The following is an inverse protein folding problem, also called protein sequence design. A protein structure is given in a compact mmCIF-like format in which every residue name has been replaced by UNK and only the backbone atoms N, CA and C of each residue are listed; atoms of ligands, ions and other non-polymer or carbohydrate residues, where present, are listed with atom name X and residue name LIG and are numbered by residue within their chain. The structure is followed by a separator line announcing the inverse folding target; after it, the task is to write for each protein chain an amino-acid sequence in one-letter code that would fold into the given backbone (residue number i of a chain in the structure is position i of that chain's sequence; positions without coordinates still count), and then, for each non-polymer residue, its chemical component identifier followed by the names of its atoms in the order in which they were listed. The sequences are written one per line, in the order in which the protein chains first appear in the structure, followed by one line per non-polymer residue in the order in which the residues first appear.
data_IF_310017891236
#
_entry.id   IF_310017891236
#
_cell.length_a   1.000
_cell.length_b   1.000
_cell.length_c   1.000
_cell.angle_alpha   90.00
_cell.angle_beta   90.00
_cell.angle_gamma   90.00
#
_symmetry.space_group_name_H-M   'P 1'
#
loop_
_entity.id
_entity.type
_entity.pdbx_description
1 polymer ?
#
# COMPACT_ATOMS: atom_id res chain seq x y z
N UNK A 1 -42.55 -31.37 0.73
CA UNK A 1 -42.67 -30.36 0.07
C UNK A 1 -41.92 -28.46 1.03
N UNK A 2 -40.35 -29.37 0.69
CA UNK A 2 -39.98 -28.29 -0.21
C UNK A 2 -39.44 -27.04 0.98
N UNK A 3 -38.14 -26.74 1.16
CA UNK A 3 -37.12 -27.05 0.07
C UNK A 3 -36.02 -26.45 1.23
N UNK A 4 -35.22 -26.93 2.18
CA UNK A 4 -33.82 -26.15 2.61
C UNK A 4 -32.57 -26.01 1.96
N UNK A 5 -32.61 -24.71 1.27
CA UNK A 5 -31.51 -24.15 0.87
C UNK A 5 -30.48 -24.44 1.88
N UNK A 6 -29.46 -25.41 1.37
CA UNK A 6 -28.12 -25.21 2.16
C UNK A 6 -27.16 -24.81 0.80
N UNK A 7 -26.73 -23.41 1.70
CA UNK A 7 -25.26 -22.98 0.89
C UNK A 7 -24.52 -23.23 1.44
N UNK A 8 -23.77 -24.49 0.96
CA UNK A 8 -22.67 -25.12 1.15
C UNK A 8 -21.64 -25.14 -0.28
N UNK A 9 -21.31 -24.13 -0.70
CA UNK A 9 -20.18 -23.41 -2.00
C UNK A 9 -19.04 -23.04 -1.05
N UNK A 10 -18.50 -24.60 -0.51
CA UNK A 10 -16.85 -24.45 -0.80
C UNK A 10 -16.50 -25.57 -1.60
N UNK A 11 -16.55 -25.19 -3.12
CA UNK A 11 -16.13 -25.83 -3.86
C UNK A 11 -14.10 -26.48 -3.76
N UNK A 12 -14.29 -27.15 -3.31
CA UNK A 12 -13.00 -28.06 -3.10
C UNK A 12 -11.83 -27.64 -4.61
N UNK A 13 -11.07 -26.97 -5.11
CA UNK A 13 -10.70 -26.62 -6.34
C UNK A 13 -9.49 -27.98 -5.95
N UNK A 14 -9.19 -28.89 -7.14
CA UNK A 14 -7.84 -29.52 -6.79
C UNK A 14 -6.60 -28.77 -6.26
N UNK A 15 -6.26 -29.44 -5.57
CA UNK A 15 -4.80 -28.88 -5.01
C UNK A 15 -3.33 -28.85 -6.15
N UNK A 16 -3.65 -27.25 -6.43
CA UNK A 16 -2.90 -27.02 -7.37
C UNK A 16 -0.79 -27.20 -6.49
N UNK A 17 -0.05 -28.16 -7.33
CA UNK A 17 1.18 -28.29 -6.51
C UNK A 17 1.95 -27.29 -6.69
N UNK A 18 1.89 -26.46 -6.05
CA UNK A 18 2.69 -25.38 -5.97
C UNK A 18 4.27 -25.28 -5.60
N UNK A 19 4.98 -24.37 -6.48
CA UNK A 19 6.59 -24.50 -6.50
C UNK A 19 6.83 -24.39 -5.45
N UNK A 20 7.80 -24.65 -4.32
CA UNK A 20 8.61 -24.20 -3.40
C UNK A 20 10.00 -23.65 -4.05
N UNK A 21 10.54 -22.79 -3.07
CA UNK A 21 11.55 -21.77 -3.28
C UNK A 21 12.29 -21.84 -2.19
N UNK A 22 12.63 -23.51 -2.01
CA UNK A 22 14.28 -23.66 -0.89
C UNK A 22 15.18 -22.40 -0.84
N UNK A 23 15.30 -22.39 0.40
CA UNK A 23 16.82 -21.23 0.56
C UNK A 23 16.43 -19.66 0.20
N UNK A 24 14.92 -19.45 -0.38
CA UNK A 24 14.94 -18.01 -0.53
C UNK A 24 15.54 -16.84 0.13
N UNK A 25 16.32 -16.07 -0.55
CA UNK A 25 16.49 -14.91 0.21
C UNK A 25 15.00 -13.77 -0.23
N UNK A 26 15.19 -12.88 0.98
CA UNK A 26 13.65 -11.71 0.83
C UNK A 26 13.96 -10.88 -0.53
N UNK A 27 15.50 -10.57 -0.41
CA UNK A 27 15.73 -9.89 -2.16
C UNK A 27 15.25 -10.42 -3.28
N UNK A 28 14.72 -11.41 -3.45
CA UNK A 28 14.07 -12.46 -4.28
C UNK A 28 12.57 -11.36 -5.38
N UNK A 29 12.21 -11.14 -3.61
CA UNK A 29 10.85 -10.18 -4.02
C UNK A 29 10.76 -8.71 -3.76
N UNK A 30 11.79 -8.90 -3.37
CA UNK A 30 11.63 -7.20 -2.52
C UNK A 30 11.62 -6.05 -3.63
N UNK A 31 10.81 -5.09 -3.45
CA UNK A 31 10.80 -3.71 -4.72
C UNK A 31 11.83 -3.10 -4.34
N UNK A 32 12.89 -2.71 -5.34
CA UNK A 32 13.73 -1.96 -5.64
C UNK A 32 13.28 -0.52 -4.93
N UNK A 33 12.78 0.05 -4.35
CA UNK A 33 12.15 1.02 -3.64
C UNK A 33 12.12 0.33 -2.05
N UNK A 34 11.90 -0.41 -1.70
CA UNK A 34 11.92 -0.86 -0.21
C UNK A 34 13.31 -1.49 -0.05
N UNK A 35 14.27 -1.77 -0.88
CA UNK A 35 15.34 -2.34 -0.61
C UNK A 35 16.81 -0.98 -0.24
N UNK A 36 16.24 0.16 -1.02
CA UNK A 36 17.09 1.32 -1.01
C UNK A 36 16.51 1.98 -0.22
N UNK A 37 15.58 2.05 0.93
CA UNK A 37 15.08 3.00 1.90
C UNK A 37 15.66 2.41 3.18
N UNK A 38 15.53 1.17 3.37
CA UNK A 38 16.19 0.30 4.72
C UNK A 38 18.07 0.61 4.28
N UNK A 39 18.70 0.62 3.58
CA UNK A 39 19.55 1.30 3.42
C UNK A 39 20.22 2.69 3.42
N UNK A 40 18.72 3.14 3.23
CA UNK A 40 19.40 4.75 3.06
C UNK A 40 19.35 5.03 4.80
N UNK A 41 18.20 4.57 5.42
CA UNK A 41 18.27 4.55 7.10
C UNK A 41 19.01 3.78 7.93
N UNK A 42 19.67 3.32 7.47
CA UNK A 42 20.99 2.40 8.61
C UNK A 42 21.74 3.18 8.01
N UNK A 43 22.11 4.63 7.32
CA UNK A 43 23.45 5.20 6.85
C UNK A 43 23.05 6.44 7.80
N UNK A 44 21.81 6.75 8.31
CA UNK A 44 21.75 8.15 9.72
C UNK A 44 22.99 7.73 10.60
N UNK A 45 23.85 8.85 11.10
CA UNK A 45 24.43 8.55 12.37
C UNK A 45 23.24 8.43 13.01
N UNK A 46 23.68 7.35 14.13
CA UNK A 46 22.71 7.46 15.56
C UNK A 46 21.39 6.42 15.53
N UNK A 47 21.43 5.98 13.85
CA UNK A 47 20.14 5.14 13.39
C UNK A 47 20.09 3.89 14.62
N UNK A 48 21.23 3.19 15.14
CA UNK A 48 21.63 2.23 16.01
C UNK A 48 20.67 2.58 17.08
N UNK A 49 21.10 3.63 18.03
CA UNK A 49 20.80 3.99 18.90
C UNK A 49 19.64 4.51 19.17
N UNK A 50 19.14 4.99 18.77
CA UNK A 50 17.63 5.11 18.68
C UNK A 50 16.87 3.90 18.24
N UNK A 51 16.95 3.56 17.63
CA UNK A 51 16.57 1.54 17.36
C UNK A 51 16.58 1.24 18.01
N UNK A 52 17.52 1.27 19.20
CA UNK A 52 17.89 0.02 20.34
C UNK A 52 17.07 0.68 21.67
N UNK A 53 16.85 1.90 22.01
CA UNK A 53 16.19 2.69 22.54
C UNK A 53 15.02 2.15 22.15
N UNK A 54 14.03 2.46 20.96
CA UNK A 54 13.13 2.28 20.62
C UNK A 54 12.22 0.88 20.95
N UNK A 55 13.55 -0.43 20.27
CA UNK A 55 13.08 -1.87 20.85
C UNK A 55 12.95 -1.88 22.44
N UNK A 56 13.55 -1.58 23.30
CA UNK A 56 13.99 -1.53 24.50
C UNK A 56 12.85 -1.05 24.95
N UNK A 57 11.86 -0.01 24.30
CA UNK A 57 10.52 0.52 24.91
C UNK A 57 9.68 0.00 24.69
N UNK A 58 9.70 -0.91 23.58
CA UNK A 58 8.58 -1.93 23.08
C UNK A 58 8.30 -3.32 23.81
N UNK A 59 7.05 -3.50 24.70
CA UNK A 59 6.67 -4.02 25.39
C UNK A 59 6.37 -5.71 24.27
N UNK A 60 7.39 -5.67 23.89
CA UNK A 60 6.74 -7.70 23.28
C UNK A 60 6.17 -8.56 23.60
N UNK A 61 6.64 -9.07 25.21
CA UNK A 61 5.67 -9.94 25.78
C UNK A 61 4.51 -9.43 26.37
N UNK A 62 4.33 -8.25 26.04
CA UNK A 62 2.74 -7.37 26.66
C UNK A 62 1.91 -7.64 25.33
N UNK A 63 2.52 -7.11 24.58
CA UNK A 63 1.95 -7.68 22.64
C UNK A 63 1.47 -9.35 22.63
N UNK A 64 2.69 -10.06 22.90
CA UNK A 64 2.21 -11.89 23.04
C UNK A 64 0.74 -12.09 23.90
N UNK A 65 1.24 -11.63 25.40
CA UNK A 65 -0.12 -11.67 26.08
C UNK A 65 -1.41 -10.88 25.27
N UNK A 66 -1.35 -9.56 25.17
CA UNK A 66 -3.18 -9.26 24.49
C UNK A 66 -3.41 -9.88 23.40
N UNK A 67 -2.60 -10.58 22.46
CA UNK A 67 -3.29 -11.87 21.32
C UNK A 67 -3.41 -13.07 22.00
N UNK A 68 -2.45 -13.24 22.93
CA UNK A 68 -3.25 -14.38 23.63
C UNK A 68 -4.38 -14.32 24.78
N UNK A 69 -4.51 -13.17 25.05
CA UNK A 69 -6.16 -12.92 25.97
C UNK A 69 -7.57 -12.81 25.40
N UNK A 70 -6.97 -12.15 24.13
CA UNK A 70 -8.05 -11.13 23.40
C UNK A 70 -8.35 -11.64 21.88
N UNK A 71 -7.68 -12.83 21.36
CA UNK A 71 -8.08 -13.02 20.34
C UNK A 71 -8.16 -14.72 20.07
N UNK A 72 -8.51 -15.27 19.25
CA UNK A 72 -8.09 -16.79 18.83
C UNK A 72 -7.44 -17.23 17.99
N UNK A 73 -6.11 -18.51 18.56
CA UNK A 73 -5.13 -18.92 18.02
C UNK A 73 -5.43 -19.77 17.11
N UNK A 74 -4.47 -19.42 15.80
CA UNK A 74 -5.01 -20.41 14.61
C UNK A 74 -3.84 -21.49 15.28
N UNK A 75 -4.20 -22.83 14.85
CA UNK A 75 -4.22 -24.28 14.96
C UNK A 75 -4.80 -25.26 14.77
N UNK A 76 -4.35 -26.27 14.52
CA UNK A 76 -5.07 -27.49 13.97
C UNK A 76 -6.33 -27.95 14.86
N UNK A 77 -6.50 -27.39 16.21
CA UNK A 77 -7.88 -27.44 16.57
C UNK A 77 -8.39 -26.15 16.43
N UNK A 78 -8.28 -25.22 15.81
CA UNK A 78 -8.71 -23.83 15.70
C UNK A 78 -8.98 -22.82 14.05
N UNK A 79 -9.60 -22.60 13.58
CA UNK A 79 -8.87 -21.98 11.92
C UNK A 79 -8.09 -22.50 11.69
N UNK A 80 -8.18 -24.57 11.33
CA UNK A 80 -7.23 -25.20 10.88
C UNK A 80 -7.32 -24.97 9.16
N UNK A 81 -7.91 -24.78 8.51
CA UNK A 81 -7.88 -23.95 7.65
C UNK A 81 -7.37 -22.61 7.05
N UNK A 82 -6.57 -21.71 7.80
CA UNK A 82 -5.80 -21.19 8.15
C UNK A 82 -4.50 -21.32 8.48
N UNK A 83 -4.14 -22.35 9.28
CA UNK A 83 -3.37 -22.84 9.55
C UNK A 83 -2.73 -23.75 8.93
N UNK A 84 -3.17 -24.24 7.80
CA UNK A 84 -2.68 -25.01 6.83
C UNK A 84 -2.33 -23.86 5.30
N UNK A 85 -2.96 -22.87 5.39
CA UNK A 85 -2.39 -21.65 4.26
C UNK A 85 -1.31 -21.06 4.77
N UNK A 86 -0.95 -20.82 6.12
CA UNK A 86 0.09 -20.67 6.97
C UNK A 86 1.68 -21.28 6.66
N UNK A 87 0.91 -22.53 7.06
CA UNK A 87 2.09 -23.51 6.96
C UNK A 87 2.59 -24.06 5.80
N UNK A 88 1.46 -24.02 4.88
CA UNK A 88 1.94 -24.01 3.27
C UNK A 88 2.91 -23.00 2.82
N UNK A 89 2.38 -21.52 3.01
CA UNK A 89 3.18 -20.49 2.87
C UNK A 89 4.49 -20.27 3.43
N UNK A 90 4.96 -20.63 4.86
CA UNK A 90 6.28 -20.69 5.38
C UNK A 90 6.82 -21.77 4.84
N UNK A 91 6.37 -22.59 3.93
CA UNK A 91 7.18 -24.25 3.44
C UNK A 91 7.37 -23.52 1.96
N UNK A 92 6.52 -22.85 1.47
CA UNK A 92 6.94 -22.32 0.28
C UNK A 92 8.24 -21.48 -0.10
N UNK A 93 7.83 -20.72 0.53
CA UNK A 93 8.72 -19.65 1.03
C UNK A 93 9.77 -19.95 2.00
N UNK A 94 10.09 -20.93 2.48
CA UNK A 94 11.42 -21.79 3.06
C UNK A 94 11.49 -20.71 4.30
N UNK A 95 10.72 -20.50 5.00
CA UNK A 95 10.79 -20.04 6.40
C UNK A 95 10.57 -20.50 7.65
N UNK A 96 11.55 -20.65 8.09
CA UNK A 96 12.21 -22.09 8.86
C UNK A 96 11.14 -21.70 10.25
N UNK A 97 10.75 -20.95 11.09
CA UNK A 97 9.67 -20.96 12.34
C UNK A 97 8.56 -20.38 11.51
N UNK A 98 8.09 -20.69 11.83
CA UNK A 98 6.46 -20.36 11.69
C UNK A 98 5.93 -20.00 12.93
N UNK A 99 5.44 -18.31 12.12
CA UNK A 99 4.85 -17.26 13.24
C UNK A 99 3.65 -17.87 13.73
N UNK A 100 3.65 -17.52 15.20
CA UNK A 100 1.97 -17.83 15.60
C UNK A 100 0.70 -16.67 14.75
N UNK A 101 -0.12 -17.24 14.47
CA UNK A 101 -1.29 -16.31 13.87
C UNK A 101 -2.50 -16.35 15.02
N UNK A 102 -3.07 -15.50 14.85
CA UNK A 102 -4.51 -15.13 15.39
C UNK A 102 -5.47 -14.76 14.73
N UNK A 103 -7.11 -15.12 15.14
CA UNK A 103 -8.04 -14.12 14.86
C UNK A 103 -8.64 -13.43 15.39
N UNK A 104 -8.33 -12.03 15.19
CA UNK A 104 -8.84 -10.75 16.19
C UNK A 104 -10.66 -10.59 15.83
N UNK A 105 -11.61 -10.41 16.50
CA UNK A 105 -12.83 -9.73 16.55
C UNK A 105 -12.45 -8.04 16.15
N UNK A 106 -12.86 -8.19 14.56
CA UNK A 106 -12.70 -6.95 13.91
C UNK A 106 -13.79 -6.72 12.54
N UNK A 107 -14.45 -6.24 12.62
CA UNK A 107 -15.44 -6.28 11.39
C UNK A 107 -15.28 -5.63 9.84
N UNK A 108 -13.45 -4.89 10.20
CA UNK A 108 -12.93 -4.02 8.99
C UNK A 108 -11.76 -5.47 8.46
N UNK A 109 -11.56 -5.20 7.05
CA UNK A 109 -11.07 -6.47 7.00
C UNK A 109 -9.30 -5.67 6.89
N UNK A 110 -8.52 -6.54 7.67
CA UNK A 110 -7.19 -6.68 7.88
C UNK A 110 -6.46 -7.52 8.56
N UNK A 111 -5.12 -7.67 7.48
CA UNK A 111 -4.12 -8.52 8.07
C UNK A 111 -2.59 -7.90 8.54
N UNK A 112 -2.15 -8.04 9.45
CA UNK A 112 -0.60 -7.55 9.84
C UNK A 112 0.47 -8.64 10.41
N UNK A 113 1.28 -8.63 10.10
CA UNK A 113 2.61 -9.01 10.62
C UNK A 113 3.78 -8.10 11.73
N UNK A 114 3.94 -8.13 12.73
CA UNK A 114 3.83 -7.56 13.71
C UNK A 114 5.09 -8.57 15.06
N UNK A 115 5.96 -7.62 15.60
CA UNK A 115 6.85 -7.99 16.79
C UNK A 115 8.03 -7.91 16.05
N UNK A 116 8.90 -8.31 17.34
CA UNK A 116 10.58 -7.96 17.46
C UNK A 116 11.22 -9.11 16.81
N UNK A 117 11.58 -9.85 17.84
CA UNK A 117 12.15 -11.04 17.70
C UNK A 117 11.28 -12.32 17.42
N UNK A 118 9.86 -12.30 17.91
CA UNK A 118 9.04 -13.23 17.39
C UNK A 118 7.97 -12.80 16.49
N UNK A 119 7.63 -12.54 15.29
CA UNK A 119 7.05 -12.19 14.58
C UNK A 119 5.74 -12.92 14.46
N UNK A 120 4.37 -11.51 15.00
CA UNK A 120 3.22 -12.83 14.87
C UNK A 120 2.60 -11.95 13.99
N UNK A 121 1.40 -12.83 13.13
CA UNK A 121 0.42 -12.40 12.41
C UNK A 121 -1.27 -12.77 12.90
N UNK A 122 -1.59 -11.11 12.39
CA UNK A 122 -3.13 -10.90 12.73
C UNK A 122 -3.49 -10.79 12.07
N UNK A 123 -5.47 -11.81 11.71
CA UNK A 123 -6.17 -11.45 10.69
C UNK A 123 -7.46 -10.99 11.72
N UNK A 124 -7.91 -10.31 10.94
CA UNK A 124 -9.50 -9.96 11.67
C UNK A 124 -10.37 -10.59 10.71
N UNK A 125 -11.54 -10.91 11.75
CA UNK A 125 -12.79 -11.45 10.96
C UNK A 125 -13.03 -11.15 9.98
N UNK A 126 -13.37 -9.76 9.87
CA UNK A 126 -13.86 -9.13 8.70
C UNK A 126 -13.25 -9.39 7.45
N UNK A 127 -11.73 -10.14 7.66
CA UNK A 127 -10.88 -10.47 6.55
C UNK A 127 -11.25 -12.04 6.19
N UNK A 128 -12.03 -12.86 7.32
CA UNK A 128 -11.94 -14.23 7.07
C UNK A 128 -13.20 -14.48 6.18
N UNK A 129 -14.03 -13.07 6.56
CA UNK A 129 -15.82 -13.76 6.08
C UNK A 129 -15.20 -12.89 4.57
N UNK A 130 -14.60 -12.17 4.16
CA UNK A 130 -14.66 -11.38 3.08
C UNK A 130 -13.88 -12.25 2.05
N UNK A 131 -12.71 -13.24 2.15
CA UNK A 131 -11.93 -13.58 1.30
C UNK A 131 -12.26 -14.76 0.86
N UNK A 132 -11.80 -15.20 0.00
CA UNK A 132 -11.87 -17.06 -0.92
C UNK A 132 -11.07 -17.57 -0.33
N UNK A 133 -10.55 -18.74 -0.45
CA UNK A 133 -9.42 -19.82 -0.32
C UNK A 133 -7.96 -19.38 -0.53
N UNK A 134 -8.27 -18.85 -2.18
CA UNK A 134 -7.21 -18.73 -3.10
C UNK A 134 -6.86 -17.17 -2.85
N UNK A 135 -7.77 -16.41 -1.99
CA UNK A 135 -7.75 -14.80 -2.09
C UNK A 135 -6.99 -14.56 -1.06
N UNK A 136 -7.49 -15.64 0.51
CA UNK A 136 -6.81 -15.66 1.66
C UNK A 136 -5.12 -16.29 1.51
N UNK A 137 -4.94 -17.21 0.43
CA UNK A 137 -3.58 -17.64 1.04
C UNK A 137 -2.38 -16.32 0.05
N UNK A 138 -3.16 -15.68 -0.56
CA UNK A 138 -2.30 -14.54 -1.23
C UNK A 138 -1.83 -13.54 -0.02
N UNK A 139 -3.09 -13.09 0.90
CA UNK A 139 -2.51 -12.53 2.01
C UNK A 139 -1.62 -13.32 3.30
N UNK A 140 -1.94 -14.40 3.50
CA UNK A 140 -1.22 -15.20 4.32
C UNK A 140 0.58 -15.30 3.81
N UNK A 141 0.12 -15.23 2.43
CA UNK A 141 1.69 -15.33 1.76
C UNK A 141 2.41 -13.89 1.84
N UNK A 142 1.36 -12.89 1.27
CA UNK A 142 1.82 -11.45 2.11
C UNK A 142 2.20 -11.35 3.10
N UNK A 143 1.89 -11.53 4.39
CA UNK A 143 2.21 -11.50 5.86
C UNK A 143 3.55 -12.30 6.27
N UNK A 144 3.36 -13.75 5.34
CA UNK A 144 4.99 -14.54 5.94
C UNK A 144 5.40 -14.00 5.04
N UNK A 145 5.82 -12.97 4.03
CA UNK A 145 6.47 -12.47 3.09
C UNK A 145 6.88 -10.92 3.86
N UNK A 146 6.32 -10.20 5.28
CA UNK A 146 6.72 -9.32 5.83
C UNK A 146 7.78 -10.02 6.45
N UNK A 147 7.15 -11.04 7.60
CA UNK A 147 7.79 -11.89 8.49
C UNK A 147 9.28 -12.20 8.01
N UNK A 148 9.48 -12.92 6.92
CA UNK A 148 10.69 -13.16 6.21
C UNK A 148 11.80 -12.06 5.62
N UNK A 149 10.78 -10.96 5.51
CA UNK A 149 11.85 -9.60 5.41
C UNK A 149 12.17 -8.70 6.41
N UNK A 150 12.02 -9.17 7.57
CA UNK A 150 12.15 -8.49 8.55
C UNK A 150 10.91 -6.98 9.12
N UNK A 151 10.42 -7.14 8.20
CA UNK A 151 8.87 -6.18 8.13
C UNK A 151 8.39 -5.49 9.16
N UNK A 152 8.13 -6.51 10.15
CA UNK A 152 7.19 -6.54 11.19
C UNK A 152 7.82 -5.94 12.28
N UNK A 153 9.40 -5.72 12.48
CA UNK A 153 10.11 -4.61 13.46
C UNK A 153 9.60 -3.37 13.37
N UNK A 154 9.72 -3.38 11.91
CA UNK A 154 9.95 -1.41 11.61
C UNK A 154 8.23 -0.92 11.85
N UNK A 155 7.64 -1.89 11.09
CA UNK A 155 5.79 -2.32 11.51
C UNK A 155 5.69 -1.71 12.56
N UNK A 156 6.16 -2.75 13.71
CA UNK A 156 5.86 -2.62 15.34
C UNK A 156 6.34 -1.22 15.88
N UNK A 157 7.51 -0.60 15.30
CA UNK A 157 7.61 0.76 16.31
C UNK A 157 6.86 1.60 14.99
N UNK A 158 6.37 1.55 13.99
CA UNK A 158 5.49 2.61 13.45
C UNK A 158 4.59 2.94 13.98
N UNK A 159 3.59 1.34 14.82
CA UNK A 159 2.37 1.32 15.36
C UNK A 159 2.48 2.02 17.08
N UNK A 160 3.47 1.75 17.56
CA UNK A 160 3.95 2.39 18.83
C UNK A 160 4.26 3.89 18.46
N UNK A 161 5.08 4.30 17.69
CA UNK A 161 5.79 5.80 17.47
C UNK A 161 4.11 6.55 16.93
N UNK A 162 3.07 6.06 16.13
CA UNK A 162 2.16 6.78 15.95
C UNK A 162 1.04 6.69 17.48
N UNK A 163 1.26 5.79 17.97
CA UNK A 163 0.31 5.94 18.99
C UNK A 163 0.96 7.18 19.80
N UNK A 164 2.63 7.03 20.17
CA UNK A 164 3.00 7.82 21.25
C UNK A 164 2.78 9.39 20.39
N UNK A 165 3.10 9.79 18.86
CA UNK A 165 2.93 10.76 18.66
C UNK A 165 1.72 11.49 18.72
N UNK A 166 0.26 10.77 18.90
CA UNK A 166 -1.10 11.24 19.24
C UNK A 166 -0.94 11.62 20.79
N UNK A 167 -0.26 10.90 22.01
CA UNK A 167 -0.18 11.19 22.88
C UNK A 167 0.58 12.03 23.53
N UNK A 168 1.45 12.78 22.84
CA UNK A 168 2.16 13.82 23.48
C UNK A 168 2.02 14.70 22.06
N UNK A 169 1.34 15.01 21.56
CA UNK A 169 0.37 15.87 20.16
C UNK A 169 0.73 17.41 21.08
N UNK A 170 0.13 17.60 22.05
CA UNK A 170 0.26 18.82 22.91
C UNK A 170 1.41 19.60 23.18
N UNK A 171 2.90 19.17 23.08
CA UNK A 171 3.88 19.13 22.82
C UNK A 171 4.32 19.63 21.94
N UNK A 172 4.36 21.06 21.63
CA UNK A 172 4.71 22.33 20.44
C UNK A 172 6.12 21.59 19.60
N UNK A 173 6.82 21.01 19.75
CA UNK A 173 8.43 20.98 19.45
C UNK A 173 8.50 19.28 19.52
N UNK A 174 7.88 18.46 20.30
CA UNK A 174 8.24 17.15 20.49
C UNK A 174 7.55 16.17 19.24
N UNK A 175 6.43 16.99 18.63
CA UNK A 175 5.55 16.40 17.74
C UNK A 175 6.27 16.56 16.41
N UNK A 176 7.10 17.44 16.38
CA UNK A 176 7.19 17.65 14.84
C UNK A 176 8.46 16.70 14.22
N UNK A 177 9.38 16.46 15.13
CA UNK A 177 10.67 15.38 15.32
C UNK A 177 9.92 13.80 15.46
N UNK A 178 8.77 13.50 15.73
CA UNK A 178 7.62 12.27 15.72
C UNK A 178 7.67 11.99 14.65
N UNK A 179 6.70 13.37 14.53
CA UNK A 179 5.67 13.30 12.88
C UNK A 179 7.04 13.12 11.71
N UNK A 180 8.15 13.45 11.60
CA UNK A 180 9.52 13.18 10.68
C UNK A 180 9.08 12.03 10.48
N UNK A 181 9.73 11.22 11.91
CA UNK A 181 10.22 10.19 11.85
C UNK A 181 8.89 9.17 11.33
N UNK A 182 7.61 9.19 11.36
CA UNK A 182 6.41 8.69 11.54
C UNK A 182 6.22 8.03 10.20
N UNK A 183 6.08 9.74 9.43
CA UNK A 183 6.11 9.98 7.43
C UNK A 183 6.89 9.23 6.77
N UNK A 184 8.51 9.55 7.27
CA UNK A 184 9.40 8.80 6.61
C UNK A 184 9.16 7.20 6.42
N UNK A 185 9.09 6.24 7.93
CA UNK A 185 8.52 5.18 8.25
C UNK A 185 7.30 4.76 7.37
N UNK A 186 6.66 5.63 7.24
CA UNK A 186 5.10 5.25 6.44
C UNK A 186 5.49 5.14 5.09
N UNK A 187 5.75 5.91 4.96
CA UNK A 187 6.36 6.36 3.11
C UNK A 187 7.61 4.61 2.75
N UNK A 188 7.97 4.31 3.66
CA UNK A 188 9.11 2.85 3.69
C UNK A 188 8.09 1.99 3.81
N UNK A 189 7.35 1.70 4.90
CA UNK A 189 6.55 0.07 4.70
C UNK A 189 5.20 0.14 3.83
N UNK A 190 4.77 1.78 3.23
CA UNK A 190 4.29 2.14 2.24
C UNK A 190 4.71 0.65 0.68
N UNK A 191 6.15 0.74 0.81
CA UNK A 191 7.35 0.32 -0.62
C UNK A 191 7.21 -0.73 0.26
N UNK A 192 7.33 -1.55 1.06
CA UNK A 192 7.66 -2.59 1.53
C UNK A 192 6.31 -3.53 1.43
N UNK A 193 4.99 -3.13 1.36
CA UNK A 193 4.11 -3.95 0.72
C UNK A 193 3.86 -3.97 -0.74
N UNK A 194 4.48 -3.32 -1.11
CA UNK A 194 4.87 -4.03 -2.86
C UNK A 194 5.46 -5.30 -2.64
N UNK A 195 6.84 -5.01 -2.00
CA UNK A 195 7.56 -6.76 -1.47
C UNK A 195 6.96 -7.52 -1.15
N UNK A 196 5.55 -7.48 0.17
CA UNK A 196 4.91 -8.62 0.39
C UNK A 196 3.75 -8.81 -0.36
N UNK A 197 3.59 -8.10 -1.73
CA UNK A 197 2.41 -8.20 -2.41
C UNK A 197 3.23 -9.48 -3.33
N UNK A 198 4.41 -9.22 -3.44
CA UNK A 198 5.07 -10.45 -4.40
C UNK A 198 5.33 -11.77 -3.91
N UNK A 199 5.86 -11.69 -2.53
CA UNK A 199 6.05 -12.90 -1.64
C UNK A 199 4.37 -13.46 -1.38
N UNK A 200 3.22 -12.52 -1.43
CA UNK A 200 1.73 -13.31 -1.59
C UNK A 200 1.66 -13.76 -3.03
N UNK A 201 2.26 -13.27 -4.40
CA UNK A 201 2.01 -14.11 -5.60
C UNK A 201 2.65 -15.46 -5.29
N UNK A 202 4.14 -15.20 -5.03
CA UNK A 202 4.49 -16.77 -4.92
C UNK A 202 4.35 -17.34 -4.27
N UNK A 203 4.03 -17.25 -3.02
CA UNK A 203 2.76 -18.46 -1.93
C UNK A 203 1.80 -19.00 -2.35
N UNK A 204 0.72 -17.86 -3.27
CA UNK A 204 0.19 -18.03 -3.66
C UNK A 204 -0.33 -18.91 -5.04
N UNK A 205 0.54 -18.38 -6.29
CA UNK A 205 0.87 -18.67 -7.34
C UNK A 205 -0.64 -18.36 -8.44
N UNK A 206 -1.11 -17.78 -8.02
CA UNK A 206 -2.80 -17.79 -8.57
C UNK A 206 -2.42 -15.70 -8.35
N UNK A 207 -2.32 -15.57 -9.26
CA UNK A 207 -1.98 -13.61 -9.75
C UNK A 207 -3.58 -13.70 -10.10
N UNK A 208 -4.77 -13.92 -10.43
CA UNK A 208 -6.13 -13.80 -10.68
C UNK A 208 -6.76 -13.68 -9.06
N UNK A 209 -6.64 -14.47 -8.20
CA UNK A 209 -6.66 -14.52 -6.91
C UNK A 209 -5.97 -13.33 -6.26
N UNK A 210 -4.63 -13.29 -6.27
CA UNK A 210 -3.73 -12.29 -5.47
C UNK A 210 -4.80 -10.60 -6.03
N UNK A 211 -5.26 -10.51 -7.43
CA UNK A 211 -5.74 -8.79 -7.49
C UNK A 211 -7.54 -9.44 -7.38
N UNK A 212 -7.94 -10.00 -7.58
CA UNK A 212 -9.40 -10.47 -6.79
C UNK A 212 -9.31 -10.02 -5.45
N UNK A 213 -8.39 -10.28 -4.59
CA UNK A 213 -8.43 -10.02 -2.79
C UNK A 213 -8.28 -8.56 -2.37
N UNK A 214 -7.11 -7.96 -3.97
CA UNK A 214 -7.06 -6.29 -3.57
C UNK A 214 -8.41 -5.89 -4.07
N UNK A 215 -9.16 -5.90 -4.81
CA UNK A 215 -10.10 -5.67 -5.78
C UNK A 215 -11.38 -5.72 -4.95
N UNK A 216 -11.48 -6.89 -3.52
CA UNK A 216 -12.48 -7.13 -2.40
C UNK A 216 -12.10 -5.86 -1.08
N UNK A 217 -10.60 -5.73 -0.68
CA UNK A 217 -10.35 -5.52 0.20
C UNK A 217 -11.37 -3.44 -0.14
N UNK A 218 -11.14 -3.31 -1.63
CA UNK A 218 -11.41 -2.01 -2.15
C UNK A 218 -13.07 -2.20 -2.28
N UNK A 219 -13.63 -3.15 -2.53
CA UNK A 219 -14.74 -2.95 -3.05
C UNK A 219 -15.78 -3.83 -2.19
N UNK A 220 -15.11 -4.41 -1.41
CA UNK A 220 -16.44 -5.72 -0.48
C UNK A 220 -16.56 -6.97 -1.42
N UNK A 221 -17.82 -7.66 -1.19
CA UNK A 221 -17.82 -9.23 -1.40
C UNK A 221 -18.52 -9.21 -3.05
N UNK A 222 -18.82 -7.71 -3.39
CA UNK A 222 -19.54 -7.65 -4.19
C UNK A 222 -18.87 -8.06 -5.78
N UNK A 223 -18.53 -9.37 -5.90
CA UNK A 223 -17.72 -9.73 -7.02
C UNK A 223 -18.10 -10.03 -8.87
N UNK A 224 -19.24 -10.26 -8.44
CA UNK A 224 -20.31 -10.83 -9.58
C UNK A 224 -20.77 -9.41 -10.06
N UNK A 225 -20.56 -8.35 -9.50
CA UNK A 225 -20.30 -6.63 -9.97
C UNK A 225 -19.32 -6.11 -10.43
N UNK A 226 -17.98 -6.66 -9.86
CA UNK A 226 -16.86 -6.08 -10.31
C UNK A 226 -15.90 -6.90 -11.35
N UNK A 227 -15.42 -6.03 -11.95
CA UNK A 227 -14.10 -6.48 -13.18
C UNK A 227 -13.11 -6.17 -12.67
N UNK A 228 -11.99 -6.91 -12.59
CA UNK A 228 -10.66 -6.98 -12.76
C UNK A 228 -9.86 -5.95 -13.68
N UNK A 229 -10.48 -6.43 -15.03
CA UNK A 229 -9.69 -5.22 -16.19
C UNK A 229 -9.97 -4.18 -16.11
N UNK A 230 -10.96 -3.94 -15.82
CA UNK A 230 -11.76 -2.38 -15.38
C UNK A 230 -11.27 -2.06 -14.16
N UNK A 231 -10.75 -3.10 -13.13
CA UNK A 231 -9.89 -2.46 -11.57
C UNK A 231 -8.73 -1.64 -12.45
N UNK A 232 -7.94 -2.71 -13.26
CA UNK A 232 -6.94 -2.04 -13.62
C UNK A 232 -6.62 -0.90 -14.49
N UNK A 233 -7.75 -0.90 -15.37
CA UNK A 233 -8.14 0.15 -15.92
C UNK A 233 -7.94 1.74 -15.51
N UNK A 234 -8.66 1.70 -14.08
CA UNK A 234 -8.69 2.67 -13.35
C UNK A 234 -6.98 3.42 -12.47
N UNK A 235 -6.48 2.13 -12.14
CA UNK A 235 -5.31 2.11 -11.84
C UNK A 235 -4.26 3.07 -13.03
N UNK A 236 -4.22 2.95 -14.27
CA UNK A 236 -3.87 3.31 -15.33
C UNK A 236 -4.67 4.64 -15.87
N UNK A 237 -5.88 5.13 -15.58
CA UNK A 237 -6.16 6.22 -15.18
C UNK A 237 -5.83 7.08 -13.60
N UNK A 238 -5.99 6.25 -12.92
CA UNK A 238 -5.21 7.10 -11.30
C UNK A 238 -3.65 7.51 -11.92
N UNK A 239 -2.65 6.60 -12.57
CA UNK A 239 -1.50 6.92 -12.84
C UNK A 239 -1.39 7.77 -13.91
N UNK A 240 -2.11 8.28 -15.10
CA UNK A 240 -2.25 8.73 -16.09
C UNK A 240 -2.90 10.28 -15.63
N UNK A 241 -3.80 10.37 -14.89
CA UNK A 241 -4.64 11.21 -14.68
C UNK A 241 -4.35 12.39 -14.33
N UNK A 242 -4.76 13.85 -14.74
CA UNK A 242 -5.12 14.88 -14.03
C UNK A 242 -3.67 15.91 -14.19
N UNK A 243 -3.86 17.26 -13.75
CA UNK A 243 -2.69 18.65 -13.63
C UNK A 243 -1.63 18.51 -12.61
N UNK A 244 -0.97 19.48 -12.46
CA UNK A 244 0.09 19.56 -11.06
C UNK A 244 -0.94 19.09 -9.89
N UNK A 245 -1.85 19.45 -9.58
CA UNK A 245 -2.33 20.01 -8.64
C UNK A 245 -2.89 18.52 -8.58
N UNK A 246 -3.69 18.01 -8.82
CA UNK A 246 -4.09 16.06 -9.24
C UNK A 246 -2.96 15.62 -8.36
N UNK A 247 -1.44 15.50 -8.92
CA UNK A 247 -0.19 14.87 -8.25
C UNK A 247 0.21 15.73 -7.07
N UNK A 248 0.01 16.43 -6.61
CA UNK A 248 -0.12 17.07 -5.18
C UNK A 248 -1.42 16.55 -4.13
N UNK A 249 -2.39 16.19 -4.67
CA UNK A 249 -3.70 16.07 -3.92
C UNK A 249 -3.40 14.22 -3.81
N UNK A 250 -3.01 13.71 -5.26
CA UNK A 250 -2.07 12.26 -4.52
C UNK A 250 -1.47 11.88 -3.67
N UNK A 251 -0.37 12.65 -3.74
CA UNK A 251 0.44 12.95 -2.51
C UNK A 251 -0.22 13.20 -1.30
N UNK A 252 -1.09 13.99 -1.06
CA UNK A 252 -1.84 14.13 0.54
C UNK A 252 -2.67 13.40 0.48
N UNK A 253 -3.58 12.20 -0.15
CA UNK A 253 -4.50 11.29 0.05
C UNK A 253 -3.19 9.71 0.59
N UNK A 254 -2.04 9.92 -0.30
CA UNK A 254 -1.99 8.55 0.02
C UNK A 254 -0.60 8.77 1.56
N UNK A 255 0.06 10.08 2.14
CA UNK A 255 0.29 10.32 3.26
C UNK A 255 -0.32 9.92 4.89
N UNK A 256 -1.73 10.02 4.59
CA UNK A 256 -2.11 9.63 6.13
C UNK A 256 -2.25 8.23 6.16
N UNK A 257 -2.23 7.27 5.18
CA UNK A 257 -2.45 6.12 4.90
C UNK A 257 -1.21 4.57 5.25
N UNK A 258 -1.86 3.98 5.76
CA UNK A 258 -0.80 3.04 6.08
C UNK A 258 -0.22 2.00 4.88
N UNK A 259 -1.01 1.78 3.98
CA UNK A 259 -1.23 0.70 2.70
C UNK A 259 -1.05 1.88 1.46
N UNK A 260 -0.70 1.56 0.12
CA UNK A 260 -0.48 2.04 -0.73
C UNK A 260 -2.06 1.99 -1.21
N UNK A 261 -2.87 2.57 -2.10
CA UNK A 261 -4.30 2.49 -2.79
C UNK A 261 -3.57 1.03 -3.66
N UNK A 262 -5.30 0.12 -3.22
CA UNK A 262 -5.23 -1.50 -3.72
C UNK A 262 -5.49 -1.76 -4.99
N UNK A 263 -5.36 -0.30 -5.98
CA UNK A 263 -5.56 -0.17 -7.48
C UNK A 263 -4.26 -0.29 -8.22
N UNK A 264 -3.63 0.55 -6.94
CA UNK A 264 -1.77 0.82 -7.73
C UNK A 264 -1.46 -0.58 -7.21
N UNK A 265 -1.58 -1.17 -6.22
CA UNK A 265 -0.73 -2.55 -5.91
C UNK A 265 -0.91 -3.01 -6.93
N UNK A 266 -2.80 -3.33 -7.35
CA UNK A 266 -2.92 -4.56 -8.43
C UNK A 266 -2.26 -4.24 -9.70
N UNK A 267 -1.53 -3.01 -10.11
CA UNK A 267 -1.67 -2.71 -11.25
C UNK A 267 -0.29 -3.45 -11.48
N UNK A 268 0.98 -2.95 -10.15
CA UNK A 268 2.25 -2.98 -9.71
C UNK A 268 2.28 -4.46 -9.57
N UNK A 269 1.75 -5.53 -9.14
CA UNK A 269 1.70 -6.62 -8.81
C UNK A 269 1.62 -7.65 -10.66
N UNK A 270 0.52 -7.03 -11.24
CA UNK A 270 0.46 -7.58 -12.62
C UNK A 270 1.53 -7.41 -13.18
N UNK A 271 2.13 -5.87 -13.30
CA UNK A 271 3.43 -5.57 -13.69
C UNK A 271 4.57 -6.65 -13.95
N UNK A 272 4.67 -6.70 -12.39
CA UNK A 272 5.75 -7.66 -11.95
C UNK A 272 5.69 -9.10 -12.50
N UNK A 273 4.31 -9.28 -12.76
CA UNK A 273 4.04 -11.10 -12.62
C UNK A 273 4.59 -11.17 -14.12
N UNK A 274 3.80 -9.98 -14.87
CA UNK A 274 4.35 -10.16 -16.39
C UNK A 274 5.75 -9.68 -16.62
N UNK A 275 6.74 -9.52 -15.59
CA UNK A 275 7.97 -9.45 -16.32
C UNK A 275 8.86 -10.45 -16.02
N UNK A 276 10.57 -10.18 -16.75
CA UNK A 276 11.60 -11.75 -16.67
C UNK A 276 11.87 -12.21 -15.38
N UNK A 277 11.77 -10.86 -14.43
CA UNK A 277 12.26 -11.39 -13.10
C UNK A 277 11.15 -12.73 -12.33
N UNK A 278 9.85 -12.27 -12.19
CA UNK A 278 8.54 -12.90 -12.05
C UNK A 278 8.78 -14.91 -12.86
N UNK A 279 9.11 -14.94 -14.15
CA UNK A 279 9.56 -15.62 -14.58
C UNK A 279 10.84 -16.65 -14.21
N UNK A 280 11.67 -15.93 -14.10
CA UNK A 280 12.97 -16.40 -13.74
C UNK A 280 13.18 -16.89 -12.12
N UNK A 281 12.13 -16.48 -11.77
CA UNK A 281 12.31 -16.68 -9.97
C UNK A 281 11.43 -17.95 -9.97
N UNK A 282 10.18 -18.01 -11.05
CA UNK A 282 9.31 -19.62 -10.99
C UNK A 282 10.43 -20.69 -11.89
N UNK A 283 10.88 -20.09 -12.71
CA UNK A 283 11.97 -21.05 -12.97
C UNK A 283 13.18 -21.66 -12.39
N UNK A 284 13.33 -21.48 -11.27
CA UNK A 284 13.96 -21.84 -9.68
C UNK A 284 15.17 -20.92 -9.31
N UNK A 285 15.41 -19.62 -10.44
CA UNK A 285 16.87 -18.98 -10.46
C UNK A 285 16.05 -17.46 -9.91
N UNK A 286 16.54 -17.92 -8.27
CA UNK A 286 16.43 -16.83 -7.26
C UNK A 286 18.02 -16.38 -6.90
N UNK A 287 18.05 -15.40 -6.21
CA UNK A 287 18.57 -14.79 -5.00
C UNK A 287 18.22 -15.91 -3.81
N UNK A 288 19.69 -16.61 -3.12
CA UNK A 288 19.70 -17.43 -1.96
C UNK A 288 20.23 -16.95 -1.01
N UNK A 289 19.32 -17.36 0.39
CA UNK A 289 19.84 -16.49 1.81
C UNK A 289 21.53 -17.08 2.42
N UNK A 290 22.20 -17.88 1.64
CA UNK A 290 23.48 -18.35 1.94
C UNK A 290 24.61 -17.84 1.31
N UNK A 291 23.94 -16.63 -0.15
CA UNK A 291 24.62 -15.99 -0.64
C UNK A 291 24.55 -14.51 -0.18
N UNK A 292 23.66 -14.18 0.83
CA UNK A 292 23.48 -12.40 0.95
C UNK A 292 24.60 -12.04 1.61
N UNK A 293 25.57 -13.00 2.23
CA UNK A 293 26.89 -12.65 2.42
C UNK A 293 27.74 -11.67 1.51
N UNK A 294 27.63 -12.20 0.46
CA UNK A 294 28.50 -12.31 -0.39
C UNK A 294 28.03 -10.88 -1.62
N UNK A 295 27.04 -10.02 -1.38
CA UNK A 295 26.40 -9.79 -2.36
C UNK A 295 27.08 -7.98 -1.82
N UNK A 296 27.48 -7.02 -2.65
CA UNK A 296 28.10 -6.10 -2.45
C UNK A 296 26.78 -5.07 -2.47
N UNK A 297 27.18 -4.13 -1.71
CA UNK A 297 26.67 -3.04 -1.44
C UNK A 297 26.40 -2.07 -2.48
N UNK A 298 27.58 -1.73 -3.47
CA UNK A 298 27.19 -1.20 -4.53
C UNK A 298 25.90 -1.27 -5.62
N UNK A 299 26.13 -2.74 -5.69
CA UNK A 299 25.11 -3.30 -6.79
C UNK A 299 24.04 -3.19 -6.43
N UNK A 300 23.84 -3.58 -4.95
CA UNK A 300 22.39 -3.04 -4.64
C UNK A 300 22.51 -1.79 -4.79
N UNK A 301 22.96 -1.11 -4.42
CA UNK A 301 22.50 0.74 -4.36
C UNK A 301 21.93 1.21 -6.33
N UNK A 302 22.91 0.63 -7.29
CA UNK A 302 23.05 0.32 -8.44
C UNK A 302 21.78 0.07 -8.92
N UNK A 303 21.39 -0.90 -8.72
CA UNK A 303 20.04 -1.53 -9.00
C UNK A 303 18.65 -0.87 -8.58
N UNK A 304 18.99 -0.09 -7.49
CA UNK A 304 17.84 0.37 -6.56
C UNK A 304 17.60 1.94 -7.46
N UNK A 305 19.04 2.44 -8.09
CA UNK A 305 19.16 3.59 -8.53
C UNK A 305 18.59 3.42 -9.79
N UNK A 306 18.71 2.75 -10.63
CA UNK A 306 18.55 2.56 -11.89
C UNK A 306 17.10 2.00 -12.61
N UNK A 307 16.22 1.70 -11.16
CA UNK A 307 14.81 1.46 -11.21
C UNK A 307 14.69 2.46 -11.13
N UNK A 308 14.49 3.47 -10.07
CA UNK A 308 14.33 5.12 -9.76
C UNK A 308 14.71 5.59 -11.16
N UNK A 309 15.76 5.46 -11.81
CA UNK A 309 15.46 6.80 -13.02
C UNK A 309 14.81 5.96 -13.93
N UNK A 310 14.68 4.94 -14.00
CA UNK A 310 13.86 4.20 -15.45
C UNK A 310 12.40 4.81 -14.86
N UNK A 311 11.51 4.40 -13.35
CA UNK A 311 10.46 4.78 -12.91
C UNK A 311 10.19 6.28 -13.35
N UNK A 312 11.43 7.18 -12.67
CA UNK A 312 10.98 8.44 -13.41
C UNK A 312 10.78 9.20 -14.54
N UNK A 313 11.52 8.36 -15.78
CA UNK A 313 11.58 8.40 -16.93
C UNK A 313 10.43 8.22 -17.53
N UNK A 314 9.73 6.81 -16.95
CA UNK A 314 9.01 5.83 -17.14
C UNK A 314 7.60 6.50 -17.05
N UNK A 315 7.22 7.41 -15.90
CA UNK A 315 6.10 7.97 -14.85
C UNK A 315 5.36 8.73 -16.33
N UNK A 316 4.05 8.34 -16.19
CA UNK A 316 3.21 9.21 -16.56
C UNK A 316 2.71 10.51 -15.75
N UNK A 317 2.57 11.02 -14.64
CA UNK A 317 2.49 11.61 -13.59
C UNK A 317 3.22 13.00 -13.75
N UNK A 318 2.32 13.89 -13.98
CA UNK A 318 2.79 15.67 -14.17
C UNK A 318 4.15 16.09 -13.33
N UNK A 319 4.24 15.97 -11.90
CA UNK A 319 5.00 16.22 -11.24
C UNK A 319 6.25 15.21 -11.90
N UNK A 320 6.26 13.95 -11.86
CA UNK A 320 7.57 13.31 -12.65
C UNK A 320 8.16 13.79 -13.95
N UNK A 321 7.42 14.01 -14.67
CA UNK A 321 7.57 14.70 -15.76
C UNK A 321 7.93 16.30 -15.91
N UNK A 322 7.59 16.55 -14.41
CA UNK A 322 8.52 18.13 -14.63
C UNK A 322 9.97 17.77 -14.01
N UNK A 323 10.15 16.88 -12.87
CA UNK A 323 11.69 16.69 -12.18
C UNK A 323 12.14 16.08 -13.88
N UNK A 324 11.72 15.07 -14.39
CA UNK A 324 12.63 14.85 -15.67
C UNK A 324 12.77 16.11 -16.91
N UNK A 325 11.71 16.66 -16.73
CA UNK A 325 12.10 18.06 -17.78
C UNK A 325 13.31 18.58 -17.10
N UNK A 326 12.90 19.38 -15.94
CA UNK A 326 14.17 20.07 -15.16
C UNK A 326 15.30 19.56 -14.87
N UNK A 327 15.62 18.23 -15.18
CA UNK A 327 16.92 17.16 -15.37
C UNK A 327 17.20 17.11 -16.75
N UNK A 328 16.25 17.40 -17.60
CA UNK A 328 16.51 17.62 -19.09
C UNK A 328 16.86 18.78 -19.63
N UNK A 329 17.34 20.11 -18.59
CA UNK A 329 17.55 21.50 -19.14
C UNK A 329 16.44 22.08 -20.29
N UNK A 330 15.53 21.71 -19.92
CA UNK A 330 14.19 22.55 -21.33
C UNK A 330 13.59 23.52 -20.12
N UNK A 331 14.17 24.88 -21.13
CA UNK A 331 13.95 26.19 -20.76
C UNK A 331 12.79 26.99 -20.51
N UNK A 332 11.48 25.93 -20.60
CA UNK A 332 10.23 27.27 -20.60
C UNK A 332 9.88 26.58 -19.18
N UNK A 333 10.36 26.71 -17.98
CA UNK A 333 9.75 26.19 -16.66
C UNK A 333 9.08 27.84 -15.55
N UNK A 334 9.54 28.92 -15.95
CA UNK A 334 9.01 29.79 -14.99
C UNK A 334 7.35 30.25 -15.09
N UNK A 335 7.14 30.03 -16.51
CA UNK A 335 5.57 30.08 -16.72
C UNK A 335 4.97 29.09 -16.61
N UNK A 336 5.14 27.64 -16.66
CA UNK A 336 4.50 26.84 -16.09
C UNK A 336 4.25 25.99 -14.46
N UNK A 337 4.84 26.33 -13.75
CA UNK A 337 5.12 27.01 -12.11
C UNK A 337 4.33 27.52 -11.81
N UNK A 338 4.78 29.15 -11.98
CA UNK A 338 3.67 30.06 -11.91
C UNK A 338 2.26 30.24 -12.37
N UNK A 339 1.39 29.22 -13.07
CA UNK A 339 0.28 28.58 -13.52
C UNK A 339 -0.23 28.06 -12.54
N UNK A 340 0.36 27.10 -11.90
CA UNK A 340 0.18 25.69 -11.56
C UNK A 340 -0.15 26.25 -9.68
N UNK A 341 1.05 27.17 -9.36
CA UNK A 341 0.87 28.15 -8.37
C UNK A 341 -0.63 28.78 -8.29
N UNK A 342 -0.75 29.38 -9.23
CA UNK A 342 -1.81 30.95 -9.63
C UNK A 342 -3.10 30.59 -9.48
N UNK A 343 -3.68 29.33 -9.17
CA UNK A 343 -4.81 29.20 -9.56
C UNK A 343 -5.25 28.59 -8.00
N UNK A 344 -4.61 28.19 -6.57
CA UNK A 344 -4.12 28.16 -5.46
C UNK A 344 -4.85 29.72 -4.86
N UNK A 345 -4.81 30.30 -5.35
CA UNK A 345 -5.00 31.98 -4.84
C UNK A 345 -6.26 32.31 -5.12
N UNK A 346 -6.51 31.99 -6.61
CA UNK A 346 -7.86 32.50 -7.63
C UNK A 346 -9.14 31.14 -6.93
N UNK A 347 -9.20 30.93 -5.55
CA UNK A 347 -10.81 30.63 -5.19
C UNK A 347 -11.32 31.98 -4.29
N UNK A 348 -11.50 32.90 -4.73
CA UNK A 348 -12.81 33.81 -4.65
C UNK A 348 -13.74 33.88 -5.00
N UNK A 349 -15.25 32.99 -4.69
CA UNK A 349 -16.60 33.06 -5.45
C UNK A 349 -16.96 34.95 -6.25
N UNK A 350 -16.99 34.86 -7.43
CA UNK A 350 -17.58 36.30 -7.68
C UNK A 350 -19.38 35.94 -7.58
N UNK A 351 -19.38 37.21 -7.26
CA UNK A 351 -21.12 36.91 -6.98
C UNK A 351 -21.90 37.00 -8.32
N UNK A 352 -22.97 36.41 -8.29
CA UNK A 352 -23.30 36.30 -10.01
C UNK A 352 -23.47 37.50 -10.08
N UNK A 353 -23.74 37.90 -11.54
CA UNK A 353 -24.12 38.98 -12.52
C UNK A 353 -25.14 38.86 -12.61
N UNK A 354 -25.89 40.13 -12.15
CA UNK A 354 -27.53 40.44 -12.28
C UNK A 354 -27.60 41.08 -14.16
N UNK A 355 -28.68 40.48 -13.97
CA UNK A 355 -28.38 41.23 -16.00
C UNK A 355 -28.39 42.54 -16.34
N UNK A 356 -27.92 42.44 -17.02
CA UNK A 356 -27.08 44.07 -17.77
C UNK A 356 -28.55 44.92 -18.41
N UNK A 357 -28.99 45.31 -18.00
CA UNK A 357 -30.00 46.64 -18.84
C UNK A 357 -29.19 47.50 -19.31
N UNK A 358 -28.63 47.67 -20.14
CA UNK A 358 -28.20 48.81 -21.03
C UNK A 358 -28.87 50.18 -20.89
N UNK A 359 -28.08 51.64 -21.07
CA UNK A 359 -28.68 52.42 -21.41
C UNK A 359 -29.27 52.91 -22.70
N UNK A 360 -30.48 53.28 -22.26
CA UNK A 360 -30.95 54.37 -23.36
C UNK A 360 -30.90 55.77 -23.16
N UNK A 361 -30.49 56.32 -24.19
CA UNK A 361 -30.63 57.78 -24.71
C UNK A 361 -32.16 58.72 -24.82
N UNK A 362 -31.69 59.77 -24.04
CA UNK A 362 -32.70 60.81 -23.54
C UNK A 362 -33.33 61.19 -25.17
N UNK A 363 -34.83 62.02 -25.01
CA UNK A 363 -35.40 63.14 -25.80
C UNK A 363 -37.02 62.49 -25.15
N UNK A 364 -38.18 63.37 -25.17
CA UNK A 364 -38.84 64.36 -24.98
C UNK A 364 -40.18 64.36 -25.19
N UNK A 365 -40.77 64.95 -24.50
CA UNK A 365 -42.16 65.57 -25.01
C UNK A 365 -43.42 64.52 -25.61
N UNK A 366 -44.26 64.26 -25.13
CA UNK A 366 -45.34 65.09 -24.55
C UNK A 366 -46.15 64.49 -23.67
N UNK A 367 -47.34 65.57 -22.79
CA UNK A 367 -48.81 65.50 -22.09
C UNK A 367 -49.65 66.15 -23.09
N UNK A 368 -50.93 65.74 -23.05
CA UNK A 368 -51.81 64.99 -21.71
C UNK A 368 -53.00 64.69 -23.14
N UNK A 369 -54.01 64.16 -22.78
CA UNK A 369 -55.60 64.80 -21.14
C UNK A 369 -56.16 63.10 -20.97
N UNK A 370 -56.10 62.86 -19.48
CA UNK A 370 -57.79 62.38 -19.04
C UNK A 370 -59.12 61.87 -19.65
N UNK A 371 -59.14 60.81 -19.54
CA UNK A 371 -60.16 60.66 -18.31
C UNK A 371 -60.71 59.07 -18.40
N UNK A 372 -61.47 58.58 -16.99
CA UNK A 372 -62.37 59.02 -16.17
C UNK A 372 -62.68 57.63 -15.55
N UNK A 373 -63.44 57.88 -14.45
CA UNK A 373 -64.31 57.15 -13.59
C UNK A 373 -63.60 56.11 -12.54
#
# INVERSE_FOLDING_TARGET
MSDGHEHNGHEHVPSRQRRRFPGISSRTYEHPADRSALVALRKLSGFDTVFKALSGLLPERSLRLLFLSDSVRVSDQQFAHLNVMLRDACYILDLEKVPPMYVNQDPQPNAMCIGLDEPIIVVTTGLVELLDGEEMRAVVGHEVGHALSGHSVYRTILLFLTSLAVRVAWIPLGNLAIMAIVTGLREWFRKSELSADRAGLLAGQDLQASMRGLMKIAGGNHLHEMNVDAFLAQAEEYEAGGDLRDSVLKILNVLPRSHPFTTVRAAELKKWAESRDYQRIMDGHYPRRDEDKDTSFRDSWRESANHYSTHVKSSKDPLMKLVTDLAGGAGDLGDRVRRGFGGFTSASPKPPQGPQTGPSDSSGEDRPPRDGS
#
